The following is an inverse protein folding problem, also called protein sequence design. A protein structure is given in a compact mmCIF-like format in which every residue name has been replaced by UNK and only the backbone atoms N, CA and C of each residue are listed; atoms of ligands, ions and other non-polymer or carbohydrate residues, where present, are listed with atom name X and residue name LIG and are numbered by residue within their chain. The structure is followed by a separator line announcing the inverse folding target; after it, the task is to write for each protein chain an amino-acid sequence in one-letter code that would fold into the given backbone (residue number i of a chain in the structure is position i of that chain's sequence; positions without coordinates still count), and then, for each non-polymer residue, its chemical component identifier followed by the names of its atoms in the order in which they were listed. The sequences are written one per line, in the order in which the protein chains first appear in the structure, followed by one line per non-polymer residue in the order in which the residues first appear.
data_IF_083992959692
#
_entry.id   IF_083992959692
#
_cell.length_a   1.000
_cell.length_b   1.000
_cell.length_c   1.000
_cell.angle_alpha   90.00
_cell.angle_beta   90.00
_cell.angle_gamma   90.00
#
_symmetry.space_group_name_H-M   'P 1'
#
loop_
_entity.id
_entity.type
_entity.pdbx_description
1 polymer ?
#
# COMPACT_ATOMS: atom_id res chain seq x y z
N UNK A 1 12.80 8.71 -6.79
CA UNK A 1 13.37 8.39 -5.56
C UNK A 1 12.66 6.53 -5.42
N UNK A 2 11.68 6.06 -5.12
CA UNK A 2 11.00 4.81 -5.06
C UNK A 2 11.24 3.86 -6.37
N UNK A 3 10.76 5.02 -7.48
CA UNK A 3 10.85 4.28 -8.89
C UNK A 3 11.77 3.58 -9.59
N UNK A 4 12.91 3.61 -8.87
CA UNK A 4 14.11 3.06 -9.26
C UNK A 4 14.43 1.83 -8.45
N UNK A 5 13.43 1.46 -7.16
CA UNK A 5 13.36 0.07 -6.38
C UNK A 5 11.84 -0.59 -6.79
N UNK A 6 11.37 -0.01 -8.11
CA UNK A 6 10.54 -0.79 -9.10
C UNK A 6 9.30 -0.79 -7.94
N UNK A 7 8.75 0.22 -7.56
CA UNK A 7 7.62 0.77 -7.03
C UNK A 7 7.09 2.15 -8.24
N UNK A 8 6.26 1.57 -8.62
CA UNK A 8 5.57 3.25 -9.64
C UNK A 8 5.27 4.14 -9.40
N UNK A 9 5.19 5.62 -9.79
CA UNK A 9 4.80 6.58 -9.39
C UNK A 9 3.37 6.68 -9.83
N UNK A 10 2.56 7.80 -8.95
CA UNK A 10 1.62 8.14 -9.43
C UNK A 10 1.60 8.71 -10.38
N UNK A 11 2.15 9.86 -10.57
CA UNK A 11 2.15 10.94 -11.62
C UNK A 11 2.95 11.41 -13.03
N UNK A 12 3.75 10.52 -12.97
CA UNK A 12 5.41 10.65 -13.95
C UNK A 12 4.84 10.03 -15.48
N UNK A 13 5.53 9.90 -16.13
CA UNK A 13 5.35 9.37 -17.81
C UNK A 13 4.72 8.24 -17.91
N UNK A 14 5.21 7.35 -16.58
CA UNK A 14 4.82 6.07 -16.78
C UNK A 14 3.73 5.67 -15.18
N UNK A 15 3.31 6.79 -14.88
CA UNK A 15 2.64 6.87 -13.41
C UNK A 15 1.23 6.15 -13.48
N UNK A 16 0.57 5.90 -12.38
CA UNK A 16 -0.34 4.95 -12.61
C UNK A 16 -1.72 6.00 -12.19
N UNK A 17 -1.72 7.18 -12.47
CA UNK A 17 -3.04 7.93 -12.70
C UNK A 17 -3.30 8.17 -14.63
N UNK A 18 -2.01 8.15 -15.08
CA UNK A 18 -2.32 8.48 -16.52
C UNK A 18 -2.69 6.71 -17.07
N UNK A 19 -1.84 5.64 -16.59
CA UNK A 19 -2.53 4.47 -17.23
C UNK A 19 -4.06 3.91 -16.85
N UNK A 20 -4.31 4.29 -15.39
CA UNK A 20 -5.74 4.70 -14.86
C UNK A 20 -6.28 5.35 -13.96
N UNK A 21 -6.91 6.63 -14.77
CA UNK A 21 -7.41 7.87 -14.19
C UNK A 21 -8.23 7.85 -12.83
N UNK A 22 -8.94 6.67 -12.66
CA UNK A 22 -9.40 5.72 -11.67
C UNK A 22 -8.31 5.99 -10.43
N UNK A 23 -7.21 5.48 -10.85
CA UNK A 23 -6.32 4.93 -9.84
C UNK A 23 -6.38 6.50 -8.61
N UNK A 24 -6.78 7.41 -8.82
CA UNK A 24 -6.72 8.68 -8.43
C UNK A 24 -7.43 8.42 -6.93
N UNK A 25 -8.60 7.89 -7.16
CA UNK A 25 -9.70 6.93 -6.24
C UNK A 25 -9.25 6.77 -5.27
N UNK A 26 -8.52 5.34 -5.96
CA UNK A 26 -7.67 4.67 -4.47
C UNK A 26 -7.35 5.47 -3.90
N UNK A 27 -6.38 6.31 -3.23
CA UNK A 27 -5.41 6.67 -2.40
C UNK A 27 -5.99 8.40 -2.01
N UNK A 28 -7.61 8.91 -2.16
CA UNK A 28 -8.26 9.72 -2.03
C UNK A 28 -9.26 9.52 -0.83
N UNK A 29 -9.05 10.21 0.04
CA UNK A 29 -9.90 10.06 1.19
C UNK A 29 -11.13 9.89 0.81
N UNK A 30 -11.99 10.69 0.69
CA UNK A 30 -13.36 11.13 0.14
C UNK A 30 -13.61 9.81 -0.40
N UNK A 31 -12.82 9.95 -1.43
CA UNK A 31 -13.56 7.96 -1.78
C UNK A 31 -13.51 7.36 -1.43
N UNK A 32 -12.37 7.24 -0.92
CA UNK A 32 -12.13 5.67 0.41
C UNK A 32 -13.40 5.53 1.38
N UNK A 33 -13.83 6.72 2.14
CA UNK A 33 -14.79 7.03 2.62
C UNK A 33 -16.37 6.70 1.94
N UNK A 34 -16.52 7.00 1.01
CA UNK A 34 -17.51 7.37 0.60
C UNK A 34 -18.23 5.43 -0.23
N UNK A 35 -16.93 4.85 -0.40
CA UNK A 35 -16.85 3.49 -0.77
C UNK A 35 -16.69 2.38 -0.37
N UNK A 36 -16.91 1.52 -0.16
CA UNK A 36 -15.88 -0.04 0.42
C UNK A 36 -15.73 -0.46 -0.52
N UNK A 37 -15.57 -0.42 -1.77
CA UNK A 37 -15.21 -1.27 -3.29
C UNK A 37 -13.70 -0.43 -3.49
N UNK A 38 -14.07 0.85 -3.79
CA UNK A 38 -13.00 1.65 -3.59
C UNK A 38 -11.84 1.74 -2.67
N UNK A 39 -12.18 1.23 -1.30
CA UNK A 39 -11.32 1.19 -0.53
C UNK A 39 -10.67 -0.35 -0.54
N UNK A 40 -11.24 -1.63 -0.60
CA UNK A 40 -10.88 -2.65 -0.63
C UNK A 40 -10.09 -2.64 -2.15
N UNK A 41 -10.26 -1.98 -3.67
CA UNK A 41 -9.37 -2.24 -4.19
C UNK A 41 -7.87 -1.07 -4.11
N UNK A 42 -8.22 -0.35 -3.21
CA UNK A 42 -6.96 0.92 -2.61
C UNK A 42 -5.93 -0.61 -2.00
N UNK A 43 -6.66 -1.16 -0.95
CA UNK A 43 -6.40 -2.32 -0.51
C UNK A 43 -5.07 -3.39 -1.21
N UNK A 44 -6.19 -3.45 -2.18
CA UNK A 44 -5.70 -4.68 -3.31
C UNK A 44 -4.62 -3.87 -3.92
N UNK A 45 -4.64 -2.90 -4.34
CA UNK A 45 -3.45 -2.11 -4.93
C UNK A 45 -2.02 -2.06 -4.37
N UNK A 46 -2.33 -2.00 -3.21
CA UNK A 46 -1.01 -1.96 -2.36
C UNK A 46 -0.17 -2.76 -2.12
N UNK A 47 -1.22 -4.15 -2.22
CA UNK A 47 -0.46 -5.40 -1.78
C UNK A 47 0.39 -5.61 -3.45
N UNK A 48 -0.24 -5.47 -4.84
CA UNK A 48 0.07 -5.27 -5.98
C UNK A 48 1.08 -5.00 -6.33
N UNK A 49 1.40 -3.51 -6.28
CA UNK A 49 2.09 -2.47 -6.79
C UNK A 49 3.65 -2.73 -6.58
N UNK A 50 4.01 -3.78 -5.41
CA UNK A 50 5.56 -4.30 -5.89
C UNK A 50 6.16 -3.90 -4.82
N UNK A 51 5.50 -3.43 -3.67
CA UNK A 51 6.27 -2.37 -2.79
C UNK A 51 6.55 -3.26 -1.63
N UNK A 52 5.83 -4.73 -1.21
CA UNK A 52 5.94 -5.72 -0.73
C UNK A 52 6.97 -6.66 -1.47
N UNK A 53 8.25 -6.06 -1.07
CA UNK A 53 9.38 -7.02 -1.09
C UNK A 53 10.65 -5.88 -2.03
N UNK A 54 10.16 -4.75 -2.02
CA UNK A 54 11.14 -3.47 -2.69
C UNK A 54 12.20 -3.53 -2.31
N UNK A 55 13.81 -3.16 -2.67
CA UNK A 55 15.12 -3.03 -1.85
C UNK A 55 15.18 -1.44 -2.00
N UNK A 56 15.65 -1.28 -0.82
CA UNK A 56 16.22 0.35 -0.88
C UNK A 56 16.87 0.52 -2.53
N UNK A 57 17.22 1.89 -2.89
CA UNK A 57 18.20 1.86 -3.94
C UNK A 57 19.52 2.28 -3.99
N UNK A 58 19.96 3.44 -4.59
CA UNK A 58 20.85 4.02 -4.02
C UNK A 58 20.70 5.40 -3.40
N UNK A 59 19.68 5.78 -4.16
CA UNK A 59 19.26 7.54 -3.44
C UNK A 59 19.02 7.46 -1.54
N UNK A 60 18.49 5.86 -1.53
CA UNK A 60 17.76 5.35 -0.24
C UNK A 60 18.92 5.49 0.80
N UNK A 61 20.19 4.59 0.16
CA UNK A 61 21.72 4.52 0.74
C UNK A 61 22.08 5.82 0.86
N UNK A 62 22.31 6.61 0.30
CA UNK A 62 23.04 8.01 -0.11
C UNK A 62 22.56 8.35 1.44
N UNK A 63 21.23 8.84 1.30
CA UNK A 63 20.25 9.88 2.80
C UNK A 63 21.13 8.65 4.21
N UNK A 64 20.71 7.54 3.63
CA UNK A 64 21.12 6.86 5.44
C UNK A 64 22.77 7.38 5.64
N UNK A 65 23.44 7.17 4.45
CA UNK A 65 24.72 7.31 4.87
C UNK A 65 25.42 8.88 5.70
N UNK A 66 24.46 9.80 5.12
CA UNK A 66 24.47 10.84 5.59
C UNK A 66 25.12 11.45 7.27
N UNK A 67 24.04 10.49 7.53
CA UNK A 67 24.15 10.58 9.76
C UNK A 67 25.70 9.75 9.78
N UNK A 68 26.04 8.69 9.54
CA UNK A 68 27.57 8.22 10.03
C UNK A 68 28.69 9.17 9.33
N UNK A 69 28.33 10.06 8.00
CA UNK A 69 29.04 10.98 7.72
C UNK A 69 29.10 11.78 8.54
N UNK A 70 28.39 11.92 9.19
CA UNK A 70 28.92 13.42 10.69
C UNK A 70 28.17 14.44 10.14
N UNK A 71 26.49 14.45 9.31
CA UNK A 71 25.37 15.25 8.93
C UNK A 71 24.51 14.91 9.68
N UNK A 72 23.63 15.73 10.75
CA UNK A 72 22.15 15.21 11.40
C UNK A 72 21.74 15.34 10.23
N UNK A 73 20.28 14.12 9.86
CA UNK A 73 19.53 13.70 9.21
C UNK A 73 18.15 13.39 9.82
N UNK A 74 17.05 14.14 9.17
CA UNK A 74 15.49 13.53 9.04
C UNK A 74 15.06 13.45 7.92
N UNK A 75 14.41 12.66 8.07
CA UNK A 75 13.85 12.82 6.36
C UNK A 75 12.35 12.79 6.78
N UNK A 76 11.06 13.79 5.50
CA UNK A 76 10.02 13.64 5.79
C UNK A 76 9.64 13.19 4.55
N UNK A 77 8.67 12.49 4.44
CA UNK A 77 8.20 11.73 3.16
C UNK A 77 6.86 11.54 2.79
N UNK A 78 6.68 11.46 1.35
CA UNK A 78 5.33 11.13 1.16
C UNK A 78 5.19 9.65 0.95
N UNK A 79 6.09 8.91 0.97
CA UNK A 79 6.55 7.71 0.51
C UNK A 79 5.53 6.53 2.02
N UNK A 80 4.99 5.76 1.46
CA UNK A 80 4.34 4.75 2.67
C UNK A 80 5.34 3.51 2.26
N UNK A 81 6.09 3.21 1.60
CA UNK A 81 6.88 1.64 1.09
C UNK A 81 7.91 1.35 2.36
N UNK A 82 7.92 2.67 3.00
CA UNK A 82 9.55 1.84 4.67
C UNK A 82 10.70 1.99 4.19
N UNK A 83 10.92 2.49 2.80
CA UNK A 83 11.85 1.80 2.30
C UNK A 83 13.84 2.87 2.61
N UNK A 84 13.13 3.82 3.22
CA UNK A 84 14.02 4.79 4.12
C UNK A 84 14.45 4.23 5.08
N UNK A 85 13.77 3.27 5.73
CA UNK A 85 13.86 2.46 7.23
C UNK A 85 15.08 1.58 7.31
N UNK A 86 14.16 0.66 5.41
CA UNK A 86 14.77 -0.57 5.05
C UNK A 86 16.30 -0.22 4.68
N UNK A 87 16.79 1.34 4.81
CA UNK A 87 18.51 1.87 3.97
C UNK A 87 18.89 1.65 5.18
N UNK A 88 18.47 2.14 6.61
CA UNK A 88 19.26 2.18 7.89
C UNK A 88 18.91 2.75 8.56
N UNK A 89 17.59 4.14 8.35
CA UNK A 89 17.60 5.72 9.20
C UNK A 89 16.56 4.75 10.14
N UNK A 90 16.83 5.39 11.03
CA UNK A 90 15.88 5.25 12.03
C UNK A 90 14.40 5.60 12.12
N UNK A 91 13.47 4.63 12.85
CA UNK A 91 12.16 5.04 12.73
C UNK A 91 11.63 6.71 12.67
N UNK A 92 12.03 6.92 14.35
CA UNK A 92 11.82 8.38 15.08
C UNK A 92 12.22 9.18 14.21
N UNK A 93 13.14 9.15 13.16
CA UNK A 93 14.00 10.05 11.84
C UNK A 93 12.89 10.09 10.64
N UNK A 94 12.31 9.48 10.63
CA UNK A 94 11.94 9.50 9.53
C UNK A 94 9.87 9.90 9.36
N UNK A 95 9.44 10.77 9.08
CA UNK A 95 8.40 11.38 9.11
C UNK A 95 7.27 11.23 7.61
N UNK A 96 5.56 10.97 7.84
CA UNK A 96 4.38 11.10 7.25
C UNK A 96 4.93 9.67 6.53
N UNK A 97 5.37 8.91 6.83
CA UNK A 97 5.03 7.76 6.46
C UNK A 97 4.08 6.51 7.43
N UNK A 98 3.18 5.96 6.65
CA UNK A 98 2.52 4.66 7.37
C UNK A 98 3.09 3.60 8.15
N UNK A 99 3.67 3.66 9.23
CA UNK A 99 3.82 2.14 9.69
C UNK A 99 2.50 1.06 8.94
N UNK A 100 2.67 0.21 8.14
CA UNK A 100 1.75 -0.92 8.14
C UNK A 100 2.37 -1.87 9.12
N UNK A 101 1.48 -1.65 10.71
CA UNK A 101 1.51 -2.54 11.17
C UNK A 101 0.64 -3.76 10.75
N UNK A 102 1.45 -5.23 11.44
CA UNK A 102 0.32 -6.42 10.59
C UNK A 102 -1.21 -6.45 11.09
N UNK A 103 -1.77 -5.13 10.88
CA UNK A 103 -2.93 -5.32 11.61
C UNK A 103 -3.92 -4.07 11.04
N UNK A 104 -3.35 -4.18 9.79
CA UNK A 104 -3.97 -3.47 8.82
C UNK A 104 -5.62 -4.37 8.39
N UNK A 105 -6.76 -4.23 8.85
CA UNK A 105 -7.69 -5.21 9.28
C UNK A 105 -8.34 -5.75 8.05
N UNK A 106 -7.78 -6.58 7.70
CA UNK A 106 -8.36 -7.69 6.43
C UNK A 106 -10.49 -7.76 7.42
N UNK A 107 -11.29 -6.80 6.90
CA UNK A 107 -12.60 -6.91 7.08
C UNK A 107 -12.59 -7.81 6.05
N UNK A 108 -12.56 -9.44 6.84
CA UNK A 108 -13.34 -10.65 6.35
C UNK A 108 -14.42 -10.69 5.27
N UNK A 109 -14.06 -10.50 4.40
CA UNK A 109 -14.91 -10.44 3.31
C UNK A 109 -16.19 -11.44 3.64
N UNK A 110 -17.40 -10.97 3.86
CA UNK A 110 -18.99 -12.25 4.20
C UNK A 110 -18.12 -13.17 2.71
N UNK A 111 -18.03 -14.59 3.51
CA UNK A 111 -18.27 -15.76 2.63
C UNK A 111 -19.86 -16.00 1.86
N UNK A 112 -19.99 -15.12 0.94
CA UNK A 112 -21.06 -15.82 0.20
C UNK A 112 -21.20 -17.33 0.03
N UNK A 113 -21.92 -17.95 1.13
CA UNK A 113 -22.09 -19.73 0.86
C UNK A 113 -23.12 -19.13 0.23
N UNK A 114 -22.66 -19.85 -1.40
CA UNK A 114 -23.52 -20.91 -1.95
C UNK A 114 -23.68 -21.95 -1.02
N UNK A 115 -24.97 -22.59 -0.49
CA UNK A 115 -25.01 -23.82 -0.66
C UNK A 115 -26.91 -23.92 -0.99
N UNK A 116 -27.18 -24.53 -2.24
CA UNK A 116 -28.08 -25.02 -2.10
C UNK A 116 -28.80 -26.06 -1.30
N UNK A 117 -29.31 -25.55 -0.41
CA UNK A 117 -30.15 -26.64 -0.02
C UNK A 117 -31.35 -27.04 -0.53
N UNK A 118 -30.72 -28.44 -1.03
CA UNK A 118 -32.16 -29.55 -1.39
C UNK A 118 -32.95 -29.63 -0.34
N UNK A 119 -34.14 -29.90 -0.42
CA UNK A 119 -35.12 -30.41 0.29
C UNK A 119 -35.90 -30.96 -0.55
N UNK A 120 -35.79 -32.69 -0.23
CA UNK A 120 -36.42 -33.69 -0.86
C UNK A 120 -38.32 -34.02 -0.50
N UNK A 121 -38.86 -35.09 -1.15
CA UNK A 121 -40.10 -34.62 -0.97
C UNK A 121 -40.77 -34.97 -0.01
N UNK A 122 -41.67 -34.48 0.78
CA UNK A 122 -42.88 -34.39 1.55
C UNK A 122 -43.51 -35.76 1.21
N UNK A 123 -43.46 -36.73 1.88
CA UNK A 123 -45.18 -38.22 1.88
C UNK A 123 -46.69 -37.62 2.15
N UNK A 124 -46.84 -37.72 1.18
CA UNK A 124 -48.50 -37.48 1.52
C UNK A 124 -49.00 -38.74 2.52
N UNK A 125 -49.79 -37.82 3.22
CA UNK A 125 -50.97 -38.06 3.74
C UNK A 125 -52.98 -38.13 3.12
#
# INVERSE_FOLDING_TARGET
MSTDSGIPDHRGPQGLWRRDPDAEKLVTYASCMADPEVRRRSWRMRAEIGALGARPNAAHRAVAELEPGGTPVRVVTQNVDGLQQLAGLPAHKVFGTARLGPFGGVHRLPRALGQGAGAGPGRRR
#
